data_IF_958212302261
#
_entry.id   IF_958212302261
#
_cell.length_a   1.000
_cell.length_b   1.000
_cell.length_c   1.000
_cell.angle_alpha   90.00
_cell.angle_beta   90.00
_cell.angle_gamma   90.00
#
_symmetry.space_group_name_H-M   'P 1'
#
loop_
_entity.id
_entity.type
_entity.pdbx_description
1 polymer ?
#
# COMPACT_ATOMS: atom_id res chain seq x y z
N UNK A 1 -16.48 -14.94 77.57
CA UNK A 1 -15.57 -14.86 76.55
C UNK A 1 -16.21 -15.37 75.34
N UNK A 2 -15.83 -14.12 74.36
CA UNK A 2 -16.34 -14.25 73.36
C UNK A 2 -15.42 -14.00 72.10
N UNK A 3 -15.17 -15.09 71.21
CA UNK A 3 -14.15 -15.12 70.09
C UNK A 3 -14.74 -14.80 68.97
N UNK A 4 -14.77 -13.63 67.99
CA UNK A 4 -15.81 -13.15 67.09
C UNK A 4 -14.75 -14.15 65.52
N UNK A 5 -15.84 -14.12 64.95
CA UNK A 5 -16.31 -14.87 63.44
C UNK A 5 -14.99 -14.67 62.89
N UNK A 6 -14.37 -16.05 62.27
CA UNK A 6 -13.61 -15.79 60.92
C UNK A 6 -14.20 -15.53 59.66
N UNK A 7 -13.31 -14.32 58.92
CA UNK A 7 -14.49 -13.90 57.69
C UNK A 7 -14.24 -15.23 56.54
N UNK A 8 -14.89 -16.14 55.84
CA UNK A 8 -14.59 -16.57 54.91
C UNK A 8 -14.06 -15.66 53.78
N UNK A 9 -12.80 -16.11 53.16
CA UNK A 9 -12.39 -15.24 52.12
C UNK A 9 -13.29 -16.38 51.17
N UNK A 10 -14.13 -15.18 50.32
CA UNK A 10 -14.48 -15.75 48.82
C UNK A 10 -13.38 -15.98 48.30
N UNK A 11 -13.08 -17.27 47.76
CA UNK A 11 -12.24 -17.55 46.13
C UNK A 11 -12.98 -17.65 45.40
N UNK A 12 -13.63 -17.20 44.77
CA UNK A 12 -14.33 -17.01 43.43
C UNK A 12 -13.63 -15.92 42.29
N UNK A 13 -12.63 -16.25 42.73
CA UNK A 13 -11.83 -15.16 41.48
C UNK A 13 -11.94 -16.39 40.49
N UNK A 14 -12.62 -16.62 39.35
CA UNK A 14 -13.02 -17.52 38.57
C UNK A 14 -11.41 -16.87 37.60
N UNK A 15 -10.69 -18.02 37.51
CA UNK A 15 -9.44 -17.97 36.36
C UNK A 15 -10.26 -17.78 35.20
N UNK A 16 -10.48 -16.81 34.54
CA UNK A 16 -10.92 -16.35 32.92
C UNK A 16 -9.83 -17.76 32.42
N UNK A 17 -10.62 -19.10 31.54
CA UNK A 17 -9.56 -19.73 30.79
C UNK A 17 -9.25 -18.72 29.70
N UNK A 18 -8.08 -18.00 29.81
CA UNK A 18 -7.53 -17.68 28.21
C UNK A 18 -7.24 -18.38 27.24
N UNK A 19 -8.12 -18.47 25.86
CA UNK A 19 -8.12 -19.46 24.79
C UNK A 19 -6.45 -19.09 24.80
N UNK A 20 -5.78 -20.39 24.34
CA UNK A 20 -4.59 -20.10 23.89
C UNK A 20 -3.92 -19.17 22.48
N UNK A 21 -3.60 -18.52 23.03
CA UNK A 21 -3.10 -17.35 22.37
C UNK A 21 -2.40 -17.75 20.92
N UNK A 22 -2.82 -17.79 19.77
CA UNK A 22 -1.88 -18.06 18.42
C UNK A 22 -0.49 -17.60 18.75
N UNK A 23 0.39 -18.69 18.60
CA UNK A 23 1.59 -17.72 18.98
C UNK A 23 2.48 -17.48 17.86
N UNK A 24 2.88 -16.35 17.92
CA UNK A 24 3.56 -16.12 16.47
C UNK A 24 5.15 -16.87 15.94
N UNK A 25 5.68 -16.84 14.80
CA UNK A 25 7.05 -17.47 14.61
C UNK A 25 7.73 -17.55 15.67
N UNK A 26 8.09 -16.41 16.16
CA UNK A 26 9.42 -15.93 17.08
C UNK A 26 8.81 -16.78 18.54
N UNK A 27 7.70 -17.65 18.40
CA UNK A 27 7.55 -18.23 19.89
C UNK A 27 6.79 -17.14 20.59
N UNK A 28 6.25 -15.78 20.54
CA UNK A 28 5.99 -14.83 20.97
C UNK A 28 4.38 -15.32 21.02
N UNK A 29 3.76 -14.34 22.41
CA UNK A 29 1.95 -14.45 21.86
C UNK A 29 1.39 -12.96 20.58
N UNK A 30 1.07 -13.65 19.88
CA UNK A 30 0.41 -12.44 18.59
C UNK A 30 -0.08 -11.28 19.62
N UNK A 31 0.52 -9.82 19.04
CA UNK A 31 -0.65 -9.16 19.56
C UNK A 31 -2.06 -9.06 19.19
N UNK A 32 -2.56 -8.80 20.31
CA UNK A 32 -4.23 -8.61 20.13
C UNK A 32 -4.63 -7.50 19.38
N UNK A 33 -4.87 -7.20 18.14
CA UNK A 33 -4.90 -6.18 17.57
C UNK A 33 -6.52 -6.06 17.27
N UNK A 34 -7.31 -4.70 17.67
CA UNK A 34 -9.04 -4.46 17.43
C UNK A 34 -9.12 -4.85 15.75
N UNK A 35 -9.90 -5.82 15.48
CA UNK A 35 -10.71 -5.63 14.14
C UNK A 35 -11.28 -4.15 13.40
N UNK A 36 -10.73 -3.56 12.37
CA UNK A 36 -11.13 -2.56 12.16
C UNK A 36 -13.01 -2.33 12.05
N UNK A 37 -13.42 -1.38 12.27
CA UNK A 37 -14.28 -1.40 12.18
C UNK A 37 -15.09 -1.24 10.89
N UNK A 38 -16.28 -1.89 10.66
CA UNK A 38 -17.04 -1.72 9.52
C UNK A 38 -17.11 -0.14 8.72
N UNK A 39 -16.86 -0.10 8.01
CA UNK A 39 -17.19 1.31 6.90
C UNK A 39 -18.86 1.80 7.05
N UNK A 40 -18.92 3.09 7.38
CA UNK A 40 -20.15 3.86 6.98
C UNK A 40 -20.20 3.89 6.00
N UNK A 41 -19.59 3.72 5.07
CA UNK A 41 -19.86 4.18 3.38
C UNK A 41 -18.58 3.86 2.92
N UNK A 42 -18.63 3.59 1.48
CA UNK A 42 -17.79 3.69 0.53
C UNK A 42 -16.94 4.76 0.17
N UNK A 43 -15.81 4.74 -0.62
CA UNK A 43 -14.69 5.99 -1.25
C UNK A 43 -15.22 7.35 -0.35
N UNK A 44 -14.78 8.21 -0.88
CA UNK A 44 -13.53 8.36 -1.76
C UNK A 44 -12.24 7.58 -1.45
N UNK A 45 -11.56 7.14 -2.05
CA UNK A 45 -10.55 6.31 -1.87
C UNK A 45 -9.01 7.19 -1.49
N UNK A 46 -8.17 6.68 0.06
CA UNK A 46 -7.12 7.36 0.49
C UNK A 46 -5.94 6.32 -0.47
N UNK A 47 -4.92 7.15 -1.57
CA UNK A 47 -3.90 6.78 -2.24
C UNK A 47 -2.72 6.65 -1.37
N UNK A 48 -1.95 5.90 -1.30
CA UNK A 48 -1.00 5.37 -0.50
C UNK A 48 0.08 4.81 -1.26
N UNK A 49 1.48 5.47 -1.08
CA UNK A 49 2.33 4.71 -1.81
C UNK A 49 3.59 4.37 -1.56
N UNK A 50 3.66 3.12 -1.51
CA UNK A 50 5.04 2.42 -0.95
C UNK A 50 5.91 2.83 -1.53
N UNK A 51 6.93 3.42 -1.24
CA UNK A 51 8.06 4.42 -1.81
C UNK A 51 9.67 3.78 -1.06
N UNK A 52 10.37 3.27 -1.71
CA UNK A 52 11.94 3.09 -1.17
C UNK A 52 12.59 3.20 -2.68
N UNK A 53 13.86 3.44 -2.64
CA UNK A 53 15.09 3.71 -3.68
C UNK A 53 15.96 2.40 -3.88
N UNK A 54 15.83 1.75 -2.23
CA UNK A 54 16.62 0.71 -2.55
C UNK A 54 15.79 -0.70 -2.28
N UNK A 55 16.03 -1.75 -4.01
CA UNK A 55 15.64 -2.69 -4.06
C UNK A 55 15.43 -3.85 -3.10
N UNK A 56 14.45 -4.81 -3.05
CA UNK A 56 14.68 -5.97 -2.16
C UNK A 56 13.91 -5.35 -0.57
N UNK A 57 13.64 -4.74 -0.12
CA UNK A 57 13.12 -3.97 0.50
C UNK A 57 11.40 -4.38 0.89
N UNK A 58 10.95 -5.25 0.78
CA UNK A 58 9.29 -5.62 1.01
C UNK A 58 8.74 -4.49 0.44
N UNK A 59 8.82 -4.09 -0.61
CA UNK A 59 7.47 -2.59 -0.99
C UNK A 59 6.34 -3.66 -1.67
N UNK A 60 6.44 -4.56 -2.79
CA UNK A 60 5.26 -5.35 -3.51
C UNK A 60 5.00 -6.30 -2.21
N UNK A 61 5.87 -7.09 -1.89
CA UNK A 61 4.99 -8.31 -0.68
C UNK A 61 4.39 -7.30 0.18
N UNK A 62 4.83 -5.89 0.87
CA UNK A 62 3.57 -5.31 1.60
C UNK A 62 2.44 -4.75 1.15
N UNK A 63 2.61 -4.49 -0.51
CA UNK A 63 1.70 -4.02 -1.02
C UNK A 63 0.58 -4.59 -1.00
N UNK A 64 1.18 -5.70 -1.37
CA UNK A 64 -0.04 -7.15 -1.46
C UNK A 64 -0.62 -7.41 -0.45
N UNK A 65 0.12 -7.72 0.67
CA UNK A 65 -0.43 -8.43 2.04
C UNK A 65 -1.30 -7.57 2.51
N UNK A 66 -0.83 -5.90 2.60
CA UNK A 66 -1.70 -5.12 3.02
C UNK A 66 -3.27 -4.82 2.50
N UNK A 67 -3.02 -4.90 1.01
CA UNK A 67 -3.67 -4.98 0.15
C UNK A 67 -4.98 -6.52 0.49
N UNK A 68 -4.51 -7.38 0.35
CA UNK A 68 -5.18 -8.38 0.85
C UNK A 68 -6.03 -8.56 2.51
N UNK A 69 -4.91 -7.57 3.68
CA UNK A 69 -5.73 -7.68 4.64
C UNK A 69 -6.26 -6.35 4.66
N UNK A 70 -6.52 -5.17 3.91
CA UNK A 70 -7.80 -4.67 3.79
C UNK A 70 -8.96 -4.90 3.50
N UNK A 71 -9.21 -5.63 2.08
CA UNK A 71 -10.06 -6.01 1.68
C UNK A 71 -10.77 -7.54 2.78
N UNK A 72 -10.20 -8.42 3.13
CA UNK A 72 -10.53 -9.33 4.28
C UNK A 72 -11.28 -8.51 4.96
N UNK A 73 -10.71 -7.28 5.35
CA UNK A 73 -11.10 -6.41 6.37
C UNK A 73 -12.47 -5.70 5.64
N UNK A 74 -13.05 -5.96 4.84
CA UNK A 74 -14.64 -5.57 4.03
C UNK A 74 -14.06 -4.24 2.92
N UNK A 75 -12.74 -3.72 2.50
CA UNK A 75 -12.55 -2.71 2.00
C UNK A 75 -12.18 -3.21 0.69
N UNK A 76 -12.38 -1.75 -0.21
CA UNK A 76 -12.48 -2.14 -2.25
C UNK A 76 -11.03 -1.80 -2.16
N UNK A 77 -10.15 -2.83 -2.69
CA UNK A 77 -9.01 -1.92 -2.46
C UNK A 77 -8.35 -2.43 -4.39
N UNK A 78 -7.79 -1.07 -4.56
CA UNK A 78 -6.85 -1.37 -5.97
C UNK A 78 -5.33 -1.51 -5.84
N UNK A 79 -4.81 -2.42 -5.89
CA UNK A 79 -3.42 -2.12 -6.21
C UNK A 79 -2.80 -1.54 -7.57
N UNK A 80 -1.92 -0.75 -7.35
CA UNK A 80 -1.11 -0.05 -8.65
C UNK A 80 0.05 -0.55 -8.81
N UNK A 81 0.03 -1.50 -9.97
CA UNK A 81 1.71 -1.93 -10.28
C UNK A 81 2.25 -0.92 -11.02
N UNK A 82 3.36 -0.05 -10.18
CA UNK A 82 3.74 1.11 -10.93
C UNK A 82 5.45 0.76 -11.07
N UNK A 83 5.89 -0.33 -11.24
CA UNK A 83 7.44 -0.88 -11.39
C UNK A 83 6.97 -1.54 -12.78
N UNK A 84 8.05 -1.27 -13.73
CA UNK A 84 8.75 -1.88 -15.01
C UNK A 84 8.60 -3.27 -14.96
N UNK A 85 9.03 -4.07 -13.61
CA UNK A 85 9.29 -5.38 -13.73
C UNK A 85 7.98 -6.46 -13.47
N UNK A 86 6.94 -5.54 -12.99
CA UNK A 86 5.46 -5.95 -13.19
C UNK A 86 5.29 -7.19 -11.44
N UNK A 87 6.34 -7.28 -10.74
CA UNK A 87 6.27 -7.99 -10.20
C UNK A 87 5.28 -8.31 -9.35
N UNK A 88 4.24 -6.83 -8.54
CA UNK A 88 3.26 -6.85 -8.12
C UNK A 88 2.10 -7.80 -8.66
N UNK A 89 1.75 -7.24 -10.32
CA UNK A 89 0.96 -8.25 -11.32
C UNK A 89 1.06 -9.90 -10.82
N UNK A 90 2.22 -9.82 -11.53
CA UNK A 90 2.88 -11.46 -11.62
C UNK A 90 2.25 -12.29 -10.12
N UNK A 91 2.88 -11.38 -9.08
CA UNK A 91 2.26 -12.11 -7.46
C UNK A 91 0.89 -12.28 -7.25
N UNK A 92 0.06 -11.71 -8.31
CA UNK A 92 -1.55 -11.73 -7.91
C UNK A 92 -1.94 -12.80 -8.84
N UNK A 93 -1.16 -13.25 -9.57
CA UNK A 93 -1.46 -14.23 -11.06
C UNK A 93 -2.03 -13.48 -12.08
N UNK A 94 -1.50 -11.90 -12.20
CA UNK A 94 -1.73 -11.57 -13.83
C UNK A 94 -0.79 -12.04 -14.67
N UNK A 95 -1.31 -12.69 -15.74
CA UNK A 95 -0.23 -12.59 -16.66
C UNK A 95 -0.08 -11.76 -17.68
N UNK A 96 1.05 -10.58 -17.06
CA UNK A 96 1.64 -9.04 -17.58
C UNK A 96 1.79 -9.51 -18.96
N UNK A 97 2.24 -10.59 -19.45
CA UNK A 97 2.87 -10.77 -20.98
C UNK A 97 1.99 -10.93 -22.02
N UNK A 98 0.82 -11.13 -21.41
CA UNK A 98 -0.88 -11.64 -22.22
C UNK A 98 -1.51 -10.20 -22.58
N UNK A 99 -1.16 -9.25 -21.73
CA UNK A 99 -1.24 -8.12 -22.18
C UNK A 99 -1.47 -7.40 -23.17
N UNK A 100 -2.57 -6.49 -24.16
CA UNK A 100 -2.39 -5.62 -24.66
C UNK A 100 -2.35 -4.14 -24.42
N UNK A 101 -3.00 -3.81 -23.28
CA UNK A 101 -3.26 -2.47 -22.75
C UNK A 101 -2.37 -2.89 -21.28
N UNK A 102 -1.91 -2.13 -20.93
CA UNK A 102 -1.58 -2.04 -19.51
C UNK A 102 -1.23 -0.43 -18.67
N UNK A 103 -0.98 -0.19 -17.32
CA UNK A 103 -0.76 1.27 -17.21
C UNK A 103 -0.32 2.47 -17.55
N UNK A 104 1.15 1.47 -18.63
CA UNK A 104 1.99 2.03 -19.37
C UNK A 104 1.00 2.70 -20.67
N UNK A 105 0.29 2.16 -21.22
CA UNK A 105 -0.81 2.87 -22.14
C UNK A 105 -1.72 3.73 -21.57
N UNK A 106 -2.05 4.24 -20.37
CA UNK A 106 -2.97 4.97 -19.75
C UNK A 106 -2.07 6.18 -19.55
N UNK A 107 -0.47 5.94 -19.62
CA UNK A 107 -0.13 7.25 -18.99
C UNK A 107 0.47 7.94 -20.36
N UNK A 108 0.92 7.41 -21.14
CA UNK A 108 1.05 7.67 -22.66
C UNK A 108 0.58 7.82 -23.89
N UNK A 109 -0.80 7.02 -23.84
CA UNK A 109 -2.00 7.07 -24.85
C UNK A 109 -3.15 7.52 -24.41
N UNK A 110 -3.89 8.24 -25.38
CA UNK A 110 -5.37 8.76 -25.09
C UNK A 110 -6.01 7.70 -25.77
N UNK A 111 -7.51 7.77 -25.09
CA UNK A 111 -8.44 7.01 -25.24
C UNK A 111 -8.82 5.90 -24.69
N UNK A 112 -7.98 5.35 -23.90
CA UNK A 112 -7.96 4.07 -23.01
C UNK A 112 -8.73 4.36 -21.65
N UNK A 113 -9.96 3.42 -21.04
CA UNK A 113 -10.30 4.03 -20.13
C UNK A 113 -9.52 3.21 -18.93
N UNK A 114 -8.93 3.76 -17.75
CA UNK A 114 -8.59 3.08 -16.24
C UNK A 114 -9.48 1.73 -16.47
N UNK A 115 -10.68 1.70 -16.31
CA UNK A 115 -11.60 0.84 -15.60
C UNK A 115 -11.26 -0.70 -16.86
N UNK A 116 -11.06 -0.19 -17.90
CA UNK A 116 -10.61 -1.66 -19.22
C UNK A 116 -9.41 -1.87 -18.71
N UNK A 117 -8.58 -1.64 -18.12
CA UNK A 117 -7.21 -2.33 -18.00
C UNK A 117 -7.19 -2.74 -16.59
N UNK A 118 -8.19 -2.05 -15.60
CA UNK A 118 -7.86 -2.92 -14.31
C UNK A 118 -8.42 -4.32 -14.25
N UNK A 119 -7.66 -5.05 -13.93
CA UNK A 119 -8.00 -6.60 -13.52
C UNK A 119 -8.59 -7.00 -12.54
N UNK A 120 -9.46 -7.95 -12.22
CA UNK A 120 -9.22 -8.53 -10.96
C UNK A 120 -8.84 -9.54 -10.42
N UNK A 121 -8.67 -9.60 -9.07
CA UNK A 121 -7.67 -10.55 -8.76
C UNK A 121 -8.77 -11.66 -8.19
N UNK A 122 -8.25 -13.14 -7.70
CA UNK A 122 -8.70 -13.90 -6.71
C UNK A 122 -8.98 -13.59 -5.56
N UNK A 123 -8.64 -12.66 -4.62
CA UNK A 123 -9.15 -11.82 -4.11
C UNK A 123 -10.21 -10.98 -4.05
N UNK A 124 -11.53 -11.30 -3.15
CA UNK A 124 -12.59 -10.60 -2.92
C UNK A 124 -12.26 -9.35 -2.93
N UNK A 125 -12.77 -8.15 -3.20
CA UNK A 125 -12.70 -6.54 -3.01
C UNK A 125 -11.26 -6.16 -3.35
N UNK A 126 -10.49 -6.75 -3.81
CA UNK A 126 -8.99 -6.80 -4.57
C UNK A 126 -8.72 -6.57 -5.93
N UNK A 127 -8.52 -5.62 -6.51
CA UNK A 127 -7.80 -5.20 -7.78
C UNK A 127 -6.95 -5.10 -8.56
N UNK A 128 -6.57 -5.16 -9.20
CA UNK A 128 -4.72 -4.60 -9.35
C UNK A 128 -5.01 -3.80 -11.00
N UNK A 129 -4.37 -2.59 -11.33
CA UNK A 129 -3.85 -1.95 -12.35
C UNK A 129 -2.60 -2.27 -13.09
N UNK A 130 -2.56 -3.38 -13.76
CA UNK A 130 -1.43 -3.98 -13.88
C UNK A 130 -0.01 -3.15 -14.65
N UNK A 131 1.12 -3.39 -14.62
CA UNK A 131 2.00 -3.28 -15.17
C UNK A 131 3.13 -3.99 -15.85
N UNK A 132 3.60 -3.72 -17.23
CA UNK A 132 4.78 -4.71 -17.83
C UNK A 132 6.17 -3.73 -17.86
N UNK A 133 6.96 -4.92 -19.14
CA UNK A 133 8.36 -3.97 -18.80
C UNK A 133 8.01 -2.17 -19.96
N UNK A 134 7.07 -2.13 -20.52
CA UNK A 134 6.98 -1.60 -21.03
C UNK A 134 7.13 -0.34 -20.34
N UNK A 135 6.43 -0.44 -19.22
CA UNK A 135 6.30 1.18 -18.39
C UNK A 135 7.88 1.95 -18.47
N UNK A 136 8.93 1.20 -18.56
CA UNK A 136 9.89 1.89 -18.46
C UNK A 136 9.96 2.77 -19.14
N UNK A 137 9.64 2.48 -20.73
CA UNK A 137 9.73 3.78 -21.63
C UNK A 137 8.91 4.66 -21.38
N UNK A 138 8.05 4.93 -20.19
CA UNK A 138 7.21 5.96 -19.80
C UNK A 138 8.08 6.86 -19.31
N UNK A 139 9.17 6.71 -18.96
CA UNK A 139 9.98 7.63 -17.82
C UNK A 139 10.61 8.61 -19.34
N UNK A 140 10.82 8.17 -19.95
CA UNK A 140 11.37 8.66 -21.46
C UNK A 140 10.17 9.65 -22.34
N UNK A 141 8.86 9.37 -22.67
CA UNK A 141 7.96 9.86 -23.31
C UNK A 141 7.51 10.86 -22.63
N UNK A 142 7.14 10.45 -21.22
CA UNK A 142 6.66 11.70 -20.41
C UNK A 142 7.68 12.93 -20.27
N UNK A 143 8.86 12.71 -20.74
CA UNK A 143 9.62 13.86 -20.31
C UNK A 143 9.02 14.96 -21.19
N UNK A 144 8.75 15.19 -22.05
CA UNK A 144 8.20 16.17 -23.24
C UNK A 144 6.87 16.55 -22.46
N UNK A 145 6.05 15.81 -21.83
CA UNK A 145 4.85 16.34 -21.74
C UNK A 145 4.56 16.77 -20.39
N UNK A 146 3.14 18.00 -20.77
CA UNK A 146 2.46 19.12 -19.89
C UNK A 146 2.40 18.63 -18.88
N UNK A 147 2.51 18.58 -17.36
CA UNK A 147 2.13 18.71 -15.86
C UNK A 147 2.39 17.14 -16.07
N UNK A 148 3.29 16.20 -16.80
CA UNK A 148 3.80 15.18 -16.46
C UNK A 148 4.19 14.21 -14.94
N UNK A 149 4.12 15.23 -14.00
CA UNK A 149 3.98 14.39 -12.94
C UNK A 149 2.81 14.67 -12.46
N UNK A 150 1.65 15.01 -13.00
CA UNK A 150 0.01 14.52 -12.31
C UNK A 150 -0.36 13.66 -13.18
N UNK A 151 0.08 12.88 -14.45
CA UNK A 151 -0.70 11.91 -14.92
C UNK A 151 -0.92 10.84 -14.45
N UNK A 152 -0.23 10.11 -13.22
CA UNK A 152 -1.02 9.06 -12.79
C UNK A 152 -2.87 9.38 -11.71
N UNK A 153 -2.29 10.92 -11.47
CA UNK A 153 -3.48 11.19 -10.31
C UNK A 153 -4.35 11.75 -11.76
N UNK A 154 -4.15 11.47 -12.71
CA UNK A 154 -5.48 11.82 -13.21
C UNK A 154 -5.56 10.95 -14.16
N UNK A 155 -4.93 9.64 -14.31
CA UNK A 155 -5.10 8.33 -14.44
C UNK A 155 -6.55 7.60 -13.47
N UNK A 156 -6.02 8.26 -11.96
CA UNK A 156 -6.59 7.42 -11.08
C UNK A 156 -7.88 8.08 -10.96
N UNK A 157 -8.01 9.00 -11.18
CA UNK A 157 -9.31 10.47 -11.24
C UNK A 157 -10.81 9.67 -11.02
N UNK A 158 -11.01 8.90 -12.52
CA UNK A 158 -12.36 8.40 -12.94
C UNK A 158 -12.22 7.09 -11.65
N UNK A 159 -11.74 6.65 -10.91
CA UNK A 159 -12.10 5.06 -10.06
C UNK A 159 -11.72 5.06 -8.94
N UNK A 160 -11.31 6.69 -8.27
CA UNK A 160 -11.53 6.81 -7.08
C UNK A 160 -12.51 6.84 -6.21
N UNK A 161 -13.74 7.23 -6.26
CA UNK A 161 -14.87 6.88 -5.93
C UNK A 161 -15.40 5.58 -5.77
N UNK A 162 -15.25 4.59 -6.86
CA UNK A 162 -15.29 3.11 -6.67
C UNK A 162 -14.37 2.10 -5.53
N UNK A 163 -13.32 2.81 -4.97
CA UNK A 163 -12.62 1.90 -3.74
C UNK A 163 -11.87 2.68 -2.86
N UNK A 164 -11.87 2.04 -1.43
CA UNK A 164 -11.79 2.75 -0.39
C UNK A 164 -10.25 3.17 0.32
N UNK A 165 -8.97 2.06 -0.60
CA UNK A 165 -7.88 2.81 -0.59
C UNK A 165 -7.14 2.21 -1.94
N UNK A 166 -6.51 2.91 -2.23
CA UNK A 166 -5.50 2.77 -3.79
C UNK A 166 -3.78 2.83 -3.02
N UNK A 167 -3.23 1.39 -3.19
CA UNK A 167 -1.97 1.42 -3.00
C UNK A 167 -1.15 1.32 -4.02
N UNK A 168 -0.64 1.98 -3.86
CA UNK A 168 1.06 2.25 -5.56
C UNK A 168 2.37 1.80 -5.16
N UNK A 169 2.29 0.36 -5.78
CA UNK A 169 3.70 -0.29 -5.47
C UNK A 169 4.67 0.60 -6.61
N UNK A 170 5.34 1.70 -5.83
CA UNK A 170 6.72 1.84 -6.77
C UNK A 170 8.13 1.55 -7.20
N UNK A 171 8.64 1.73 -8.18
CA UNK A 171 9.66 1.07 -8.39
C UNK A 171 11.05 1.53 -7.60
N UNK A 172 12.18 0.62 -6.99
CA UNK A 172 13.40 1.25 -6.73
C UNK A 172 13.76 2.21 -7.24
N UNK A 173 13.37 3.94 -7.29
CA UNK A 173 14.16 4.89 -8.27
C UNK A 173 13.59 5.87 -7.74
N UNK A 174 14.15 7.42 -7.56
CA UNK A 174 13.56 8.72 -7.51
C UNK A 174 13.16 9.07 -8.65
N UNK A 175 12.98 8.32 -9.96
CA UNK A 175 12.72 8.73 -11.07
C UNK A 175 10.88 9.82 -11.53
N UNK A 176 10.69 9.83 -12.60
CA UNK A 176 9.14 10.49 -12.71
C UNK A 176 8.16 9.56 -12.66
N UNK A 177 8.67 8.67 -12.63
CA UNK A 177 6.94 7.60 -12.22
C UNK A 177 6.94 7.97 -10.75
N UNK A 178 8.08 7.73 -9.87
CA UNK A 178 8.02 7.71 -8.32
C UNK A 178 6.96 8.93 -8.16
N UNK A 179 7.83 9.73 -9.02
CA UNK A 179 7.27 11.44 -8.58
C UNK A 179 5.83 11.74 -9.14
N UNK A 180 5.06 10.97 -10.13
CA UNK A 180 3.42 10.50 -10.75
C UNK A 180 3.17 10.16 -9.22
N UNK A 181 3.43 8.70 -8.94
CA UNK A 181 3.12 8.01 -7.40
C UNK A 181 2.89 8.79 -6.25
N UNK A 182 3.65 10.06 -5.69
CA UNK A 182 3.85 10.92 -4.72
C UNK A 182 3.38 11.81 -4.90
N UNK A 183 2.74 12.16 -6.17
CA UNK A 183 2.11 13.65 -6.78
C UNK A 183 0.60 12.85 -6.57
N UNK A 184 0.54 11.73 -6.58
CA UNK A 184 -0.80 11.23 -6.67
C UNK A 184 -1.73 10.85 -5.18
N UNK A 185 -0.55 10.44 -4.60
CA UNK A 185 -0.51 9.91 -3.38
C UNK A 185 -1.18 11.07 -2.06
N UNK A 186 -1.50 10.58 -1.09
CA UNK A 186 -2.22 11.23 0.39
C UNK A 186 -1.37 10.73 1.31
N UNK A 187 -0.66 9.42 1.34
CA UNK A 187 -0.09 9.23 2.22
C UNK A 187 1.29 8.10 1.57
N UNK A 188 2.80 8.21 2.29
CA UNK A 188 3.81 7.53 2.06
C UNK A 188 3.41 6.33 3.24
N UNK A 189 3.83 5.60 2.82
CA UNK A 189 5.06 4.11 3.48
C UNK A 189 5.89 3.84 3.31
N UNK A 190 7.08 3.74 3.90
CA UNK A 190 8.60 3.81 4.03
C UNK A 190 8.87 2.00 4.16
N UNK A 191 8.70 0.91 3.62
CA UNK A 191 9.51 -0.20 4.05
C UNK A 191 10.97 0.09 3.80
N UNK A 192 11.25 -0.70 5.13
CA UNK A 192 12.96 -0.21 5.53
C UNK A 192 13.58 -1.55 5.81
N UNK A 193 14.37 -1.91 5.22
CA UNK A 193 15.32 -3.12 5.94
C UNK A 193 16.28 -2.64 7.18
N UNK A 194 16.54 -3.23 8.61
CA UNK A 194 17.39 -2.83 9.69
C UNK A 194 18.22 -3.25 9.45
N UNK A 195 18.88 -2.20 8.67
CA UNK A 195 20.51 -2.15 8.03
C UNK A 195 21.04 -0.75 7.89
N UNK A 196 22.02 -1.13 8.25
CA UNK A 196 23.18 0.23 8.57
C UNK A 196 23.14 1.22 7.58
N UNK A 197 23.02 1.32 6.53
CA UNK A 197 23.31 1.96 4.96
C UNK A 197 22.12 2.25 4.60
N UNK A 198 20.36 1.67 5.37
CA UNK A 198 19.17 2.31 4.84
C UNK A 198 19.03 2.98 4.82
N UNK A 199 19.88 4.08 6.25
CA UNK A 199 19.63 5.15 6.56
C UNK A 199 19.57 6.44 5.41
N UNK A 200 20.80 6.59 5.11
CA UNK A 200 21.05 6.99 3.58
C UNK A 200 20.18 7.47 2.51
N UNK A 201 19.48 6.08 2.44
CA UNK A 201 18.77 5.80 1.42
C UNK A 201 17.37 6.61 1.85
N UNK A 202 16.67 6.61 3.10
CA UNK A 202 15.55 7.26 3.59
C UNK A 202 15.27 8.69 3.21
N UNK A 203 16.62 9.35 3.78
CA UNK A 203 17.22 10.65 4.04
C UNK A 203 16.94 11.03 2.36
N UNK A 204 17.36 10.71 1.34
CA UNK A 204 17.21 11.10 -0.29
C UNK A 204 15.59 11.15 -0.14
N UNK A 205 15.26 9.97 0.19
CA UNK A 205 13.55 9.69 -0.45
C UNK A 205 13.00 10.92 0.46
N UNK A 206 12.79 11.41 1.66
CA UNK A 206 12.19 12.08 2.54
C UNK A 206 12.99 13.56 2.23
N UNK A 207 13.99 13.51 1.71
CA UNK A 207 13.78 15.45 0.96
C UNK A 207 13.01 15.55 -0.20
N UNK A 208 12.96 14.35 -0.78
CA UNK A 208 12.03 14.34 -2.60
C UNK A 208 10.69 14.39 -1.92
N UNK A 209 10.13 13.52 -0.84
CA UNK A 209 9.00 14.04 -0.56
C UNK A 209 8.30 15.76 -0.31
N UNK A 210 9.65 16.24 0.77
CA UNK A 210 9.46 17.40 1.28
C UNK A 210 9.23 18.11 -0.27
N UNK A 211 10.44 18.36 -1.29
CA UNK A 211 10.39 18.96 -2.12
C UNK A 211 8.77 18.55 -3.13
N UNK A 212 7.97 17.52 -3.00
CA UNK A 212 7.23 17.06 -3.91
C UNK A 212 5.80 17.97 -2.96
N UNK A 213 5.54 18.03 -1.67
CA UNK A 213 4.96 18.08 -0.60
C UNK A 213 4.91 20.18 -0.79
N UNK A 214 6.43 20.41 -0.90
CA UNK A 214 5.88 22.12 -1.07
C UNK A 214 5.88 22.62 -2.55
N UNK A 215 5.66 21.72 -3.61
CA UNK A 215 5.68 22.31 -5.12
C UNK A 215 4.16 21.70 -5.83
N UNK A 216 3.89 20.01 -5.56
CA UNK A 216 3.44 19.28 -6.28
C UNK A 216 1.94 19.05 -5.63
N UNK A 217 1.94 18.75 -4.43
CA UNK A 217 1.00 18.16 -3.51
C UNK A 217 0.99 18.13 -1.87
N UNK A 218 0.69 19.68 -1.92
CA UNK A 218 0.52 20.05 -0.50
C UNK A 218 -0.03 19.17 0.88
N UNK A 219 -0.53 17.96 0.57
CA UNK A 219 -1.52 17.25 1.30
C UNK A 219 -0.53 15.80 1.65
N UNK A 220 0.32 15.38 0.59
CA UNK A 220 1.29 14.48 1.19
C UNK A 220 1.77 14.19 2.35
N UNK A 221 1.82 13.14 2.89
CA UNK A 221 2.15 12.91 4.26
C UNK A 221 2.82 12.02 4.10
N UNK A 222 3.99 11.66 5.19
CA UNK A 222 4.63 10.07 5.52
C UNK A 222 3.85 9.60 6.85
N UNK A 223 3.15 8.76 5.97
CA UNK A 223 2.57 7.61 7.35
C UNK A 223 2.89 7.04 7.46
N UNK A 224 4.14 6.57 7.48
CA UNK A 224 5.09 5.60 8.51
C UNK A 224 6.47 5.02 7.68
N UNK A 225 7.32 4.55 8.94
CA UNK A 225 8.44 3.50 8.06
C UNK A 225 8.13 2.25 8.64
N UNK A 226 8.20 1.03 7.99
CA UNK A 226 7.97 -0.22 7.92
C UNK A 226 8.84 -0.94 8.04
N UNK A 227 9.63 -1.53 9.45
CA UNK A 227 10.53 -2.07 9.61
C UNK A 227 10.14 -3.47 8.45
N UNK A 228 11.00 -3.96 8.04
CA UNK A 228 11.20 -5.52 7.02
C UNK A 228 12.40 -6.31 7.70
#
# INVERSE_FOLDING_TARGET
DHVPGSRELDSDTALRSEAPGTMGPTGRPLPDFPEPAPLASHGPARIIAMCNQKGGVGKTTTTINLGAALAEAGRRVLLVDFDPQGALSVGLGIPTHELDVTIYNLLTERGHDVRDVIAHTKVEGLDVLPANIDLSAAEVQLVGEVAREQILARVLRPVIDEYDVILIDCQPSLGLLTVNALTAAHGVIIPLECEFFAMRGVALLVETIEKITDRLNPRLQVDGILAT
#
